data_IF_191150759086
#
_entry.id   IF_191150759086
#
_cell.length_a   1.000
_cell.length_b   1.000
_cell.length_c   1.000
_cell.angle_alpha   90.00
_cell.angle_beta   90.00
_cell.angle_gamma   90.00
#
_symmetry.space_group_name_H-M   'P 1'
#
loop_
_entity.id
_entity.type
_entity.pdbx_description
1 polymer ?
#
# COMPACT_ATOMS: atom_id res chain seq x y z
N UNK A 1 0.41 5.82 -15.56
CA UNK A 1 0.38 5.22 -14.37
C UNK A 1 1.85 4.18 -15.58
N UNK A 2 3.28 4.31 -15.18
CA UNK A 2 3.92 3.41 -15.70
C UNK A 2 4.39 2.25 -14.55
N UNK A 3 4.26 1.18 -14.99
CA UNK A 3 4.86 -0.10 -14.30
C UNK A 3 6.31 -0.17 -14.14
N UNK A 4 7.34 -0.57 -13.33
CA UNK A 4 8.50 -1.07 -13.45
C UNK A 4 8.50 -2.39 -14.08
N UNK A 5 9.46 -2.55 -14.79
CA UNK A 5 9.82 -3.92 -15.83
C UNK A 5 9.68 -4.95 -14.74
N UNK A 6 10.35 -4.73 -14.26
CA UNK A 6 11.13 -6.07 -13.46
C UNK A 6 10.52 -6.44 -12.18
N UNK A 7 9.52 -5.58 -11.30
CA UNK A 7 8.38 -5.90 -10.24
C UNK A 7 7.39 -5.65 -10.59
N UNK A 8 6.40 -4.61 -11.63
CA UNK A 8 5.31 -4.13 -12.13
C UNK A 8 5.12 -3.20 -10.98
N UNK A 9 5.71 -2.24 -10.51
CA UNK A 9 5.43 -1.91 -9.32
C UNK A 9 5.19 -0.28 -9.71
N UNK A 10 4.42 0.56 -9.49
CA UNK A 10 4.09 2.41 -9.67
C UNK A 10 4.97 3.04 -8.59
N UNK A 11 5.08 4.26 -8.75
CA UNK A 11 5.71 5.23 -8.29
C UNK A 11 5.09 4.81 -6.62
N UNK A 12 3.88 4.72 -6.68
CA UNK A 12 3.50 4.59 -4.93
C UNK A 12 3.76 3.46 -4.26
N UNK A 13 4.01 2.37 -4.73
CA UNK A 13 4.95 1.22 -4.24
C UNK A 13 6.20 1.44 -3.63
N UNK A 14 6.68 2.64 -4.42
CA UNK A 14 8.68 2.45 -4.20
C UNK A 14 8.58 3.63 -3.60
N UNK A 15 7.07 4.86 -3.03
CA UNK A 15 7.31 5.96 -2.19
C UNK A 15 6.67 5.26 -0.94
N UNK A 16 6.00 4.07 -0.74
CA UNK A 16 5.79 3.53 0.60
C UNK A 16 6.69 2.46 1.28
N UNK A 17 7.15 2.12 0.31
CA UNK A 17 8.63 1.35 0.25
C UNK A 17 9.52 1.98 1.26
N UNK A 18 10.37 3.00 0.51
CA UNK A 18 11.45 3.90 1.13
C UNK A 18 10.60 4.71 1.99
N UNK A 19 9.16 4.75 2.66
CA UNK A 19 8.90 5.78 3.54
C UNK A 19 8.73 7.39 3.24
N UNK A 20 8.10 7.89 2.04
CA UNK A 20 8.63 8.93 1.33
C UNK A 20 7.41 9.40 1.64
N UNK A 21 6.52 9.36 2.73
CA UNK A 21 5.06 10.47 2.92
C UNK A 21 5.02 11.28 2.89
N UNK A 22 5.60 12.29 1.86
CA UNK A 22 5.21 13.56 1.37
C UNK A 22 5.02 13.45 -0.03
N UNK A 23 6.27 12.95 -0.35
CA UNK A 23 6.02 12.27 -1.69
C UNK A 23 4.77 11.11 -1.53
N UNK A 24 4.01 10.50 -1.26
CA UNK A 24 3.28 9.60 -1.36
C UNK A 24 1.62 10.53 -1.26
N UNK A 25 1.85 11.43 -0.11
CA UNK A 25 0.38 12.43 -0.37
C UNK A 25 0.60 13.22 -1.72
N UNK A 26 1.46 13.85 -1.92
CA UNK A 26 1.58 14.80 -3.38
C UNK A 26 1.16 13.93 -4.35
N UNK A 27 1.54 12.36 -4.66
CA UNK A 27 1.41 11.27 -5.90
C UNK A 27 -0.34 11.67 -5.47
N UNK A 28 -0.88 11.29 -4.03
CA UNK A 28 -2.33 10.56 -4.05
C UNK A 28 -2.86 12.02 -4.61
N UNK A 29 -2.53 13.22 -3.93
CA UNK A 29 -3.35 14.51 -4.12
C UNK A 29 -3.46 14.88 -5.82
N UNK A 30 -2.87 14.18 -6.73
CA UNK A 30 -2.72 14.57 -7.55
C UNK A 30 -3.38 13.93 -8.78
N UNK A 31 -3.19 12.22 -8.43
CA UNK A 31 -3.64 11.58 -8.96
C UNK A 31 -5.32 11.54 -8.30
N UNK A 32 -5.62 12.37 -7.49
CA UNK A 32 -7.33 12.27 -7.24
C UNK A 32 -7.75 13.41 -8.41
N UNK A 33 -7.09 14.55 -8.73
CA UNK A 33 -7.46 15.47 -9.68
C UNK A 33 -7.23 15.07 -10.77
N UNK A 34 -6.43 14.20 -11.27
CA UNK A 34 -5.73 13.62 -12.54
C UNK A 34 -6.94 12.49 -13.67
N UNK A 35 -7.42 12.75 -14.98
CA UNK A 35 -8.21 12.50 -15.48
C UNK A 35 -7.87 11.13 -15.35
N UNK A 36 -6.68 10.17 -14.56
CA UNK A 36 -6.16 8.74 -14.92
C UNK A 36 -7.19 8.39 -13.53
N UNK A 37 -7.59 8.75 -12.92
CA UNK A 37 -8.78 8.38 -11.13
C UNK A 37 -9.88 7.72 -12.30
N UNK A 38 -10.65 8.51 -13.13
CA UNK A 38 -12.04 8.49 -14.06
C UNK A 38 -11.47 7.43 -15.18
N UNK A 39 -10.28 7.20 -15.17
CA UNK A 39 -10.87 5.61 -16.31
C UNK A 39 -10.09 4.75 -15.77
N UNK A 40 -10.02 4.60 -14.65
CA UNK A 40 -9.50 3.33 -13.91
C UNK A 40 -9.35 3.34 -12.40
N UNK A 41 -10.51 4.32 -11.89
CA UNK A 41 -10.82 4.46 -10.39
C UNK A 41 -9.79 4.62 -9.57
N UNK A 42 -9.87 5.92 -8.46
CA UNK A 42 -9.01 6.19 -7.43
C UNK A 42 -8.93 4.93 -6.59
N UNK A 43 -9.88 4.29 -6.22
CA UNK A 43 -9.69 2.94 -5.25
C UNK A 43 -8.82 2.35 -5.88
N UNK A 44 -8.65 1.86 -7.04
CA UNK A 44 -7.77 0.78 -8.07
C UNK A 44 -6.75 1.27 -8.06
N UNK A 45 -6.16 2.58 -7.80
CA UNK A 45 -5.07 3.19 -7.95
C UNK A 45 -4.28 2.92 -6.38
N UNK A 46 -5.03 3.21 -5.37
CA UNK A 46 -4.00 2.61 -4.32
C UNK A 46 -3.70 1.22 -3.32
N UNK A 47 -5.04 0.75 -4.30
CA UNK A 47 -5.04 -0.96 -3.82
C UNK A 47 -4.20 -1.82 -5.25
N UNK A 48 -3.47 -0.89 -5.49
CA UNK A 48 -2.66 -1.79 -6.61
C UNK A 48 -1.48 -2.50 -6.28
N UNK A 49 -1.82 -3.91 -7.46
CA UNK A 49 -1.02 -4.92 -6.40
C UNK A 49 0.54 -5.10 -7.67
N UNK A 50 1.45 -4.88 -7.41
CA UNK A 50 3.14 -5.61 -7.98
C UNK A 50 2.90 -7.07 -8.38
N UNK A 51 3.86 -7.16 -8.91
CA UNK A 51 4.22 -8.82 -9.92
C UNK A 51 3.88 -9.84 -8.35
N UNK A 52 4.15 -9.33 -7.28
CA UNK A 52 4.19 -10.37 -6.00
C UNK A 52 2.63 -10.21 -5.33
N UNK A 53 1.46 -9.66 -6.44
CA UNK A 53 0.48 -8.82 -5.40
C UNK A 53 0.53 -8.25 -4.12
N UNK A 54 1.73 -8.19 -3.79
CA UNK A 54 1.81 -6.93 -2.66
C UNK A 54 1.23 -5.65 -3.32
N UNK A 55 0.23 -4.42 -2.19
CA UNK A 55 -0.10 -3.74 -2.45
C UNK A 55 0.84 -2.41 -1.84
N UNK A 56 0.64 -1.01 -2.13
CA UNK A 56 1.81 -0.40 -1.26
C UNK A 56 1.76 -0.17 0.11
N UNK A 57 0.40 -0.37 0.89
CA UNK A 57 -0.03 -0.95 2.18
C UNK A 57 0.76 -1.79 2.65
N UNK A 58 1.09 -3.01 1.95
CA UNK A 58 2.45 -4.56 2.05
C UNK A 58 3.12 -3.50 2.55
N UNK A 59 3.82 -3.13 1.22
CA UNK A 59 5.39 -2.43 1.64
C UNK A 59 5.68 -1.50 2.31
N UNK A 60 4.41 -0.77 2.67
CA UNK A 60 4.59 0.25 3.48
C UNK A 60 5.02 -0.42 5.42
N UNK A 61 3.78 -1.53 5.08
CA UNK A 61 3.80 -2.09 6.91
C UNK A 61 4.89 -3.11 6.77
N UNK A 62 5.57 -3.54 5.68
CA UNK A 62 6.95 -4.55 5.67
C UNK A 62 7.76 -3.91 5.88
N UNK A 63 8.14 -2.48 5.53
CA UNK A 63 9.37 -1.61 5.98
C UNK A 63 9.23 -0.78 7.18
N UNK A 64 7.84 -1.21 8.24
CA UNK A 64 7.44 -0.72 9.53
C UNK A 64 7.93 1.22 8.75
N UNK A 65 7.09 1.52 8.12
CA UNK A 65 6.67 3.09 7.17
C UNK A 65 5.23 3.20 8.35
N UNK A 66 4.78 3.59 9.62
CA UNK A 66 3.66 3.73 10.26
C UNK A 66 2.95 4.89 9.29
N UNK A 67 3.32 6.49 9.05
CA UNK A 67 2.84 7.30 8.51
C UNK A 67 2.28 7.05 7.01
N UNK A 68 3.22 6.41 6.27
CA UNK A 68 2.99 5.67 5.08
C UNK A 68 1.87 4.49 4.99
N UNK A 69 1.75 4.10 6.45
CA UNK A 69 0.36 2.98 6.48
C UNK A 69 -1.02 3.99 7.00
N UNK A 70 -0.92 4.80 7.71
CA UNK A 70 -1.87 5.84 7.81
C UNK A 70 -2.26 6.78 6.76
N UNK A 71 -1.37 7.13 5.96
CA UNK A 71 -1.82 7.80 4.59
C UNK A 71 -2.17 6.75 3.81
N UNK A 72 -1.92 5.96 3.58
CA UNK A 72 -2.98 4.96 2.76
C UNK A 72 -4.27 4.76 3.07
N UNK A 73 -4.30 4.21 4.33
CA UNK A 73 -5.65 4.22 5.04
C UNK A 73 -6.48 5.08 4.83
N UNK A 74 -5.97 6.18 4.97
CA UNK A 74 -6.62 7.35 5.03
C UNK A 74 -7.37 7.27 3.05
N UNK A 75 -6.56 7.08 2.46
CA UNK A 75 -6.84 6.90 1.05
C UNK A 75 -7.49 6.24 0.57
N UNK A 76 -8.12 5.22 1.43
CA UNK A 76 -9.27 4.29 0.91
C UNK A 76 -8.20 2.84 0.51
N UNK A 77 -6.98 2.39 1.09
CA UNK A 77 -6.60 1.56 1.15
C UNK A 77 -6.87 0.38 2.28
N UNK A 78 -7.23 -0.96 0.93
CA UNK A 78 -7.54 -1.58 1.94
C UNK A 78 -7.04 -2.35 2.77
N UNK A 79 -7.32 -2.62 4.17
CA UNK A 79 -6.65 -2.84 5.72
C UNK A 79 -6.57 -4.58 5.68
N UNK A 80 -7.30 -5.00 5.07
CA UNK A 80 -7.53 -6.62 4.77
C UNK A 80 -6.89 -7.20 3.66
N UNK A 81 -6.47 -6.41 2.43
CA UNK A 81 -5.99 -6.75 1.22
C UNK A 81 -4.90 -8.14 1.32
N UNK A 82 -5.57 -8.99 0.67
CA UNK A 82 -4.87 -10.33 0.52
C UNK A 82 -3.62 -10.43 -0.71
N UNK A 83 -2.33 -10.65 -0.54
CA UNK A 83 -1.28 -10.68 -1.23
C UNK A 83 -1.71 -12.29 -2.23
N UNK A 84 -1.60 -11.98 -3.49
CA UNK A 84 -1.71 -13.09 -4.38
C UNK A 84 -0.69 -13.94 -5.52
N UNK A 85 0.58 -13.49 -5.02
CA UNK A 85 1.54 -13.84 -5.72
C UNK A 85 1.83 -15.23 -5.28
N UNK A 86 2.32 -16.00 -6.45
CA UNK A 86 3.55 -17.26 -5.71
C UNK A 86 4.74 -16.96 -5.08
N UNK A 87 4.01 -17.84 -3.28
CA UNK A 87 5.86 -17.22 -2.16
C UNK A 87 4.96 -16.72 -1.53
N UNK A 88 4.07 -15.94 -1.27
CA UNK A 88 2.97 -15.44 0.08
C UNK A 88 1.84 -15.25 -0.33
N UNK A 89 0.98 -16.54 -0.18
CA UNK A 89 0.11 -16.38 -0.97
C UNK A 89 -0.85 -16.19 0.24
N UNK A 90 -1.96 -14.86 0.31
CA UNK A 90 -2.71 -14.55 1.23
C UNK A 90 -2.29 -14.14 2.64
N UNK A 91 -1.26 -13.54 2.91
CA UNK A 91 -0.71 -12.64 3.74
C UNK A 91 -1.65 -11.07 3.36
N UNK A 92 -1.60 -10.90 4.61
CA UNK A 92 -2.58 -9.50 4.79
C UNK A 92 -1.62 -8.44 4.95
N UNK A 93 -1.74 -6.99 5.31
CA UNK A 93 -0.42 -5.99 5.93
C UNK A 93 -0.58 -6.32 7.16
N UNK A 94 -1.47 -6.54 7.86
CA UNK A 94 -1.06 -6.82 9.14
C UNK A 94 -0.25 -8.55 9.58
N UNK A 95 0.03 -9.04 8.72
CA UNK A 95 0.91 -10.67 8.48
C UNK A 95 2.46 -9.82 8.63
N UNK A 96 2.53 -8.98 6.99
CA UNK A 96 3.69 -8.38 6.92
C UNK A 96 4.05 -7.28 8.33
N UNK A 97 3.47 -6.66 8.59
CA UNK A 97 3.43 -5.90 9.86
C UNK A 97 4.56 -6.74 10.66
N UNK A 98 3.85 -7.65 10.92
CA UNK A 98 4.15 -8.57 12.36
C UNK A 98 5.53 -9.21 11.73
N UNK A 99 5.92 -9.74 10.42
CA UNK A 99 7.24 -10.07 9.85
C UNK A 99 7.97 -9.27 10.29
N UNK A 100 7.52 -7.86 9.80
CA UNK A 100 8.34 -6.55 9.85
C UNK A 100 9.02 -6.14 11.61
N UNK A 101 8.26 -6.62 12.34
CA UNK A 101 8.60 -6.23 13.79
C UNK A 101 8.11 -4.88 14.35
N UNK A 102 7.29 -4.52 13.30
CA UNK A 102 6.92 -3.01 13.63
C UNK A 102 5.28 -3.11 14.31
N UNK A 103 5.83 -2.50 15.85
CA UNK A 103 4.34 -2.74 16.30
C UNK A 103 3.28 -0.93 16.16
N UNK A 104 4.18 -0.09 15.68
CA UNK A 104 3.50 1.52 15.22
C UNK A 104 2.24 0.60 14.16
N UNK A 105 2.90 0.11 12.81
CA UNK A 105 2.04 -0.41 12.19
C UNK A 105 0.95 -1.37 12.22
N UNK A 106 1.01 -2.38 13.41
CA UNK A 106 0.03 -3.56 13.78
C UNK A 106 -0.87 -2.40 14.45
N UNK A 107 -0.64 -1.17 15.55
CA UNK A 107 -1.51 -0.48 15.90
C UNK A 107 -2.20 0.04 15.28
N UNK A 108 -1.59 0.77 14.03
CA UNK A 108 -2.56 1.40 12.94
C UNK A 108 -3.82 0.46 12.50
N UNK A 109 -2.62 -0.85 11.50
CA UNK A 109 -3.80 -1.73 11.13
C UNK A 109 -4.78 -1.59 11.77
N UNK A 110 -4.67 -2.04 13.17
CA UNK A 110 -5.92 -3.08 14.19
C UNK A 110 -6.95 -1.65 14.45
N UNK A 111 -5.82 -0.38 14.79
CA UNK A 111 -7.21 0.70 14.61
C UNK A 111 -8.25 1.17 13.70
N UNK A 112 -7.82 0.51 12.36
CA UNK A 112 -8.58 0.56 11.23
C UNK A 112 -9.45 -0.67 10.88
N UNK A 113 -9.34 -1.80 11.83
CA UNK A 113 -10.28 -2.90 11.78
C UNK A 113 -9.49 -4.26 11.09
N UNK A 114 -8.08 -4.01 11.23
CA UNK A 114 -7.21 -5.21 10.17
C UNK A 114 -7.38 -6.68 10.86
N UNK A 115 -8.34 -6.91 12.01
CA UNK A 115 -8.75 -8.13 12.88
C UNK A 115 -10.17 -9.05 12.59
N UNK A 116 -10.57 -8.58 11.59
CA UNK A 116 -11.34 -8.96 10.67
C UNK A 116 -11.12 -10.06 9.73
#
# INVERSE_FOLDING_TARGET
LMFDSMRGRTCLHYAAYYGHSDCLQSILSAARTSHVAMSWGFPRFVNIRDAKGETPLHLAARQRRPDCVHILLDNGALVCASTGGYGYTGSTPLHVAARGGSLDCIRELLAWGADR
#
